data_IF_331134479693
#
_entry.id   IF_331134479693
#
_cell.length_a   1.000
_cell.length_b   1.000
_cell.length_c   1.000
_cell.angle_alpha   90.00
_cell.angle_beta   90.00
_cell.angle_gamma   90.00
#
_symmetry.space_group_name_H-M   'P 1'
#
loop_
_entity.id
_entity.type
_entity.pdbx_description
1 polymer ?
#
# COMPACT_ATOMS: atom_id res chain seq x y z
N UNK A 1 11.12 23.59 -2.72
CA UNK A 1 9.74 24.62 -2.21
C UNK A 1 9.96 24.31 -0.47
N UNK A 2 10.18 24.83 0.24
CA UNK A 2 9.99 24.61 1.62
C UNK A 2 8.45 24.96 2.13
N UNK A 3 8.00 23.74 2.87
CA UNK A 3 6.41 24.08 3.24
C UNK A 3 6.95 24.28 4.48
N UNK A 4 6.62 25.30 4.95
CA UNK A 4 6.23 25.83 6.33
C UNK A 4 5.03 24.95 7.02
N UNK A 5 5.26 24.17 7.91
CA UNK A 5 4.10 23.69 8.42
C UNK A 5 3.84 24.01 10.05
N UNK A 6 2.81 24.74 10.16
CA UNK A 6 2.35 25.14 11.35
C UNK A 6 1.57 24.65 12.57
N UNK A 7 1.86 24.87 13.54
CA UNK A 7 1.86 23.82 15.03
C UNK A 7 0.23 23.69 15.15
N UNK A 8 -0.20 22.55 15.09
CA UNK A 8 -1.39 21.77 15.70
C UNK A 8 -1.64 22.55 17.04
N UNK A 9 -3.06 23.55 17.40
CA UNK A 9 -3.38 23.92 18.56
C UNK A 9 -3.59 23.10 19.82
N UNK A 10 -2.62 23.38 20.51
CA UNK A 10 -2.84 22.43 22.05
C UNK A 10 -4.53 22.99 22.52
N UNK A 11 -5.09 21.45 22.40
CA UNK A 11 -6.10 21.71 23.32
C UNK A 11 -6.60 21.30 24.54
N UNK A 12 -6.12 22.38 25.26
CA UNK A 12 -6.13 22.26 26.84
C UNK A 12 -7.41 21.99 27.29
N UNK A 13 -7.41 20.66 28.32
CA UNK A 13 -8.67 20.14 29.29
C UNK A 13 -8.38 20.77 30.35
N UNK A 14 -8.74 21.85 30.80
CA UNK A 14 -9.03 22.27 32.20
C UNK A 14 -9.81 21.32 32.89
N UNK A 15 -9.04 20.12 33.70
CA UNK A 15 -9.74 19.93 34.22
C UNK A 15 -10.14 20.77 35.55
N UNK A 16 -11.62 20.39 35.62
CA UNK A 16 -11.97 21.19 36.91
C UNK A 16 -11.95 20.44 38.24
N UNK A 17 -10.78 19.83 39.10
CA UNK A 17 -11.02 19.73 40.20
C UNK A 17 -11.01 20.19 41.48
N UNK A 18 -12.37 19.98 42.47
CA UNK A 18 -13.12 20.99 43.00
C UNK A 18 -11.84 20.89 44.53
N UNK A 19 -12.01 21.66 44.89
CA UNK A 19 -10.85 21.74 46.49
C UNK A 19 -12.29 21.35 47.09
N UNK A 20 -11.85 20.27 47.44
CA UNK A 20 -12.91 19.78 49.03
C UNK A 20 -11.16 19.95 50.36
N UNK A 21 -11.10 21.09 50.95
CA UNK A 21 -10.31 20.84 51.72
C UNK A 21 -10.92 20.86 53.18
N UNK A 22 -11.64 19.53 53.69
CA UNK A 22 -11.65 18.89 54.93
C UNK A 22 -11.00 18.75 55.54
N UNK A 23 -11.01 19.59 56.25
CA UNK A 23 -9.91 19.21 58.01
C UNK A 23 -10.39 17.70 58.60
N UNK A 24 -9.01 17.49 58.48
CA UNK A 24 -9.23 15.64 59.34
C UNK A 24 -7.89 15.50 59.81
N UNK A 25 -6.85 16.38 59.71
CA UNK A 25 -5.58 16.22 60.70
C UNK A 25 -5.27 16.49 61.95
N UNK A 26 -6.43 15.92 62.99
CA UNK A 26 -5.92 15.59 64.25
C UNK A 26 -6.40 14.95 64.97
N UNK A 27 -5.56 13.51 64.51
CA UNK A 27 -5.50 12.46 65.73
C UNK A 27 -4.46 11.86 65.16
N UNK A 28 -3.42 11.42 66.01
CA UNK A 28 -2.74 10.33 66.47
C UNK A 28 -1.55 10.28 65.80
N UNK A 29 -0.42 10.90 65.43
CA UNK A 29 1.01 10.53 65.38
C UNK A 29 1.52 9.58 66.76
N UNK A 30 1.06 8.14 65.97
CA UNK A 30 1.69 7.02 65.92
C UNK A 30 2.94 6.63 65.60
N UNK A 31 3.99 6.19 66.24
CA UNK A 31 5.60 6.05 65.56
C UNK A 31 5.36 5.54 64.21
N UNK A 32 5.98 6.71 63.18
CA UNK A 32 5.61 5.98 62.10
C UNK A 32 6.92 5.53 61.63
N UNK A 33 8.00 5.71 62.79
CA UNK A 33 9.26 4.49 62.70
C UNK A 33 8.61 2.70 62.96
N UNK A 34 7.90 2.40 63.20
CA UNK A 34 7.52 1.40 63.44
C UNK A 34 6.99 0.68 62.28
N UNK A 35 5.93 1.17 62.15
CA UNK A 35 4.78 0.56 60.32
C UNK A 35 6.26 1.05 59.43
N UNK A 36 6.93 1.54 59.02
CA UNK A 36 8.17 1.29 58.24
C UNK A 36 9.13 0.36 58.51
N UNK A 37 9.19 0.43 59.26
CA UNK A 37 10.42 -0.91 60.03
C UNK A 37 9.72 -2.53 59.61
N UNK A 38 8.19 -2.43 59.82
CA UNK A 38 7.31 -3.65 59.28
C UNK A 38 7.40 -4.39 57.84
N UNK A 39 7.39 -3.12 57.00
CA UNK A 39 7.27 -2.57 55.17
C UNK A 39 8.37 -3.31 55.26
N UNK A 40 9.46 -2.34 55.58
CA UNK A 40 10.67 -2.66 55.34
C UNK A 40 11.15 -4.67 55.48
N UNK A 41 10.61 -5.07 56.25
CA UNK A 41 10.47 -6.69 56.96
C UNK A 41 10.17 -7.64 55.44
N UNK A 42 9.24 -7.23 54.58
CA UNK A 42 8.04 -7.83 53.58
C UNK A 42 9.06 -8.08 52.47
N UNK A 43 9.49 -6.82 52.14
CA UNK A 43 10.61 -6.81 50.86
C UNK A 43 11.13 -7.54 50.74
N UNK A 44 12.10 -7.44 52.01
CA UNK A 44 13.26 -8.12 52.28
C UNK A 44 13.29 -9.79 52.27
N UNK A 45 12.32 -10.37 53.05
CA UNK A 45 11.76 -11.93 52.91
C UNK A 45 11.42 -12.04 51.63
N UNK A 46 10.94 -11.73 50.56
CA UNK A 46 10.61 -11.76 49.16
C UNK A 46 12.13 -11.50 48.34
N UNK A 47 12.75 -10.28 48.49
CA UNK A 47 14.49 -10.71 47.76
C UNK A 47 15.09 -11.60 48.36
N UNK A 48 14.74 -12.41 49.44
CA UNK A 48 15.76 -13.45 49.72
C UNK A 48 15.26 -14.65 49.05
N UNK A 49 14.06 -14.85 49.22
CA UNK A 49 13.01 -16.05 48.19
C UNK A 49 13.30 -16.36 46.40
N UNK A 50 13.84 -14.63 46.16
CA UNK A 50 13.88 -14.34 44.55
C UNK A 50 14.60 -13.29 44.74
N UNK A 51 15.67 -13.58 44.76
CA UNK A 51 17.29 -12.45 44.63
C UNK A 51 17.61 -12.49 43.17
N UNK A 52 17.26 -11.09 42.63
CA UNK A 52 17.84 -10.42 41.69
C UNK A 52 18.90 -11.09 41.13
N UNK A 53 18.88 -11.07 39.68
CA UNK A 53 19.62 -11.62 39.22
C UNK A 53 21.10 -11.43 39.49
N UNK A 54 22.21 -11.53 39.55
CA UNK A 54 23.94 -11.26 39.57
C UNK A 54 23.98 -10.49 38.81
N UNK A 55 24.86 -9.37 38.60
CA UNK A 55 25.17 -8.00 37.92
C UNK A 55 25.80 -9.24 36.73
N UNK A 56 25.24 -8.75 35.56
CA UNK A 56 25.98 -8.83 34.56
C UNK A 56 27.38 -9.11 34.45
N UNK A 57 27.73 -10.47 34.61
CA UNK A 57 29.10 -10.88 34.45
C UNK A 57 30.12 -9.84 32.56
N UNK A 58 30.87 -9.76 32.59
CA UNK A 58 31.38 -9.48 30.79
C UNK A 58 31.36 -10.61 30.31
N UNK A 59 30.52 -11.31 30.08
CA UNK A 59 30.26 -12.32 29.47
C UNK A 59 30.71 -12.45 28.29
N UNK A 60 31.69 -13.21 28.28
CA UNK A 60 32.24 -13.49 26.50
C UNK A 60 31.79 -14.62 26.27
N UNK A 61 30.79 -14.14 25.02
CA UNK A 61 30.18 -15.13 24.64
C UNK A 61 30.90 -16.32 23.68
N UNK A 62 30.79 -17.27 24.14
CA UNK A 62 32.19 -18.51 22.96
C UNK A 62 31.60 -18.79 22.07
N UNK A 63 32.07 -18.05 20.62
CA UNK A 63 31.91 -17.88 19.78
C UNK A 63 31.07 -19.36 18.52
N UNK A 64 31.50 -20.24 19.43
CA UNK A 64 31.71 -21.49 18.99
C UNK A 64 29.80 -22.25 18.86
N UNK A 65 28.94 -21.89 20.23
CA UNK A 65 27.75 -22.02 20.56
C UNK A 65 26.73 -21.42 19.71
N UNK A 66 26.90 -20.79 19.30
CA UNK A 66 25.41 -20.41 17.81
C UNK A 66 25.70 -19.81 16.42
N UNK A 67 26.40 -20.47 15.31
CA UNK A 67 26.85 -19.73 14.41
C UNK A 67 26.93 -20.75 13.48
N UNK A 68 25.54 -20.88 12.88
CA UNK A 68 25.36 -21.48 11.42
C UNK A 68 26.16 -21.14 10.30
N UNK A 69 27.24 -20.68 10.52
CA UNK A 69 28.41 -20.05 9.77
C UNK A 69 29.40 -21.33 9.13
N UNK A 70 28.90 -22.47 8.55
CA UNK A 70 29.32 -23.37 7.84
C UNK A 70 30.48 -23.08 6.78
N UNK A 71 30.57 -21.83 6.40
CA UNK A 71 31.55 -21.44 5.62
C UNK A 71 32.69 -20.66 6.20
N UNK A 72 33.24 -21.00 7.43
CA UNK A 72 34.57 -20.42 7.95
C UNK A 72 34.98 -21.38 7.05
N UNK A 73 36.12 -20.60 5.83
CA UNK A 73 36.87 -20.81 5.17
C UNK A 73 37.42 -21.91 5.75
N UNK A 74 37.62 -23.41 4.97
CA UNK A 74 38.57 -24.21 4.62
C UNK A 74 39.54 -23.78 3.65
N UNK A 75 40.40 -22.31 4.18
CA UNK A 75 41.79 -21.96 3.92
C UNK A 75 42.70 -21.77 5.02
N UNK A 76 42.39 -22.83 5.92
CA UNK A 76 43.53 -23.22 7.02
C UNK A 76 45.16 -23.92 5.77
N UNK A 77 45.56 -23.36 5.35
CA UNK A 77 47.14 -23.74 5.37
C UNK A 77 47.05 -24.79 5.95
N UNK A 78 47.85 -25.32 6.20
CA UNK A 78 48.45 -26.69 6.98
C UNK A 78 49.31 -25.89 8.27
N UNK A 79 49.81 -24.90 7.83
CA UNK A 79 50.90 -24.09 9.24
C UNK A 79 49.88 -23.47 10.04
N UNK A 80 48.23 -23.48 10.51
CA UNK A 80 47.57 -23.08 11.68
C UNK A 80 47.18 -23.95 12.33
N UNK A 81 47.92 -25.38 12.48
CA UNK A 81 47.03 -26.27 13.01
C UNK A 81 47.34 -26.47 14.77
N UNK A 82 47.55 -25.07 15.66
CA UNK A 82 48.28 -25.18 16.82
C UNK A 82 47.63 -23.82 17.84
N UNK A 83 46.69 -23.41 16.95
CA UNK A 83 46.15 -22.23 17.74
C UNK A 83 44.65 -22.49 17.66
N UNK A 84 44.06 -23.69 18.12
CA UNK A 84 42.49 -23.87 18.62
C UNK A 84 42.41 -23.01 19.95
N UNK A 85 42.47 -21.39 19.98
CA UNK A 85 42.19 -21.26 21.30
C UNK A 85 40.87 -20.37 21.10
N UNK A 86 39.58 -20.57 21.50
CA UNK A 86 38.76 -19.98 20.85
C UNK A 86 38.91 -18.28 21.47
N UNK A 87 38.44 -17.64 20.62
CA UNK A 87 38.26 -16.34 20.23
C UNK A 87 37.19 -15.76 20.87
N UNK A 88 37.39 -14.67 21.60
CA UNK A 88 36.34 -14.58 22.52
C UNK A 88 35.74 -13.21 22.53
N UNK A 89 34.96 -12.67 21.52
CA UNK A 89 34.66 -11.42 21.63
C UNK A 89 33.63 -10.74 22.35
N UNK A 90 33.94 -9.84 22.40
CA UNK A 90 33.24 -8.29 23.52
C UNK A 90 31.91 -8.14 22.86
N UNK A 91 31.01 -8.43 21.72
CA UNK A 91 30.67 -8.04 20.97
C UNK A 91 29.63 -9.59 20.85
N UNK A 92 28.34 -9.26 20.77
CA UNK A 92 27.85 -10.78 20.47
C UNK A 92 27.36 -10.80 18.55
N UNK A 93 27.63 -11.91 18.86
CA UNK A 93 27.70 -12.20 17.00
C UNK A 93 26.20 -11.90 16.40
N UNK A 94 26.28 -11.31 14.95
CA UNK A 94 25.15 -10.63 13.97
C UNK A 94 24.37 -12.43 13.95
N UNK A 95 22.69 -12.23 14.26
CA UNK A 95 21.92 -13.18 13.69
C UNK A 95 21.70 -13.36 12.24
N UNK A 96 22.13 -14.06 11.30
CA UNK A 96 21.82 -14.39 10.01
C UNK A 96 21.43 -15.12 9.42
N UNK A 97 20.18 -15.06 9.14
CA UNK A 97 19.15 -16.59 8.25
C UNK A 97 19.19 -16.87 7.14
N UNK A 98 19.25 -18.37 6.80
CA UNK A 98 19.89 -19.01 5.81
C UNK A 98 18.77 -17.70 4.66
N UNK A 99 17.58 -17.66 5.27
CA UNK A 99 16.30 -17.06 4.32
C UNK A 99 16.56 -15.50 3.77
N UNK A 100 17.87 -14.62 4.64
CA UNK A 100 17.71 -13.43 4.23
C UNK A 100 18.57 -13.52 2.73
N UNK A 101 19.25 -14.14 2.25
CA UNK A 101 19.67 -14.18 0.60
C UNK A 101 18.58 -13.95 -0.07
N UNK A 102 17.52 -15.17 0.01
CA UNK A 102 16.54 -14.96 -0.79
C UNK A 102 15.31 -13.61 -0.69
N UNK A 103 15.21 -13.14 0.56
CA UNK A 103 14.60 -11.98 0.67
C UNK A 103 15.98 -10.81 0.25
N UNK A 104 16.80 -11.02 -0.10
CA UNK A 104 17.14 -9.66 -0.78
C UNK A 104 17.48 -9.78 -2.03
N UNK A 105 17.67 -11.36 -2.87
CA UNK A 105 17.33 -11.40 -4.16
C UNK A 105 15.60 -10.68 -4.62
N UNK A 106 14.80 -11.37 -4.09
CA UNK A 106 13.50 -10.73 -4.21
C UNK A 106 13.19 -9.57 -4.30
N UNK A 107 13.76 -8.45 -3.66
CA UNK A 107 13.81 -7.17 -3.51
C UNK A 107 14.62 -6.58 -4.20
N UNK A 108 15.42 -7.15 -4.65
CA UNK A 108 16.54 -6.42 -6.25
C UNK A 108 15.75 -6.69 -7.23
N UNK A 109 14.97 -8.06 -7.38
CA UNK A 109 14.24 -8.28 -8.51
C UNK A 109 12.90 -7.51 -8.79
N UNK A 110 12.21 -7.25 -7.65
CA UNK A 110 11.14 -6.40 -7.26
C UNK A 110 11.11 -4.90 -6.52
N UNK A 111 11.87 -4.26 -7.79
CA UNK A 111 11.99 -2.63 -6.32
C UNK A 111 10.95 -1.94 -6.33
N UNK A 112 9.48 -2.34 -7.00
CA UNK A 112 8.42 -1.62 -6.14
C UNK A 112 8.07 -2.56 -4.99
N UNK A 113 8.08 -3.89 -4.85
CA UNK A 113 7.77 -4.30 -3.68
C UNK A 113 8.48 -3.47 -2.30
N UNK A 114 9.11 -2.81 -2.50
CA UNK A 114 9.78 -2.52 -1.33
C UNK A 114 8.94 -1.16 -1.23
N UNK A 115 7.75 -0.60 -1.71
CA UNK A 115 6.98 0.67 -2.26
C UNK A 115 5.65 0.77 -1.28
N UNK A 116 5.25 -0.78 -1.51
CA UNK A 116 4.08 -1.18 -0.58
C UNK A 116 4.43 -0.95 0.45
N UNK A 117 3.28 -0.59 1.60
CA UNK A 117 3.45 -0.34 2.79
C UNK A 117 3.51 -1.74 3.66
N UNK A 118 4.13 -2.11 4.90
CA UNK A 118 3.82 -2.93 5.51
C UNK A 118 3.71 -2.36 6.74
N UNK A 119 2.65 -3.36 7.92
CA UNK A 119 2.16 -3.00 8.92
C UNK A 119 3.52 -3.44 9.80
N UNK A 120 4.21 -2.82 10.54
CA UNK A 120 5.02 -3.61 11.66
C UNK A 120 4.76 -3.70 12.91
N UNK A 121 3.40 -3.94 13.01
CA UNK A 121 2.54 -4.14 14.30
C UNK A 121 2.48 -5.74 14.71
N UNK A 122 2.66 -6.10 15.69
CA UNK A 122 2.94 -7.83 16.35
C UNK A 122 1.41 -8.20 16.49
N UNK A 123 0.44 -7.40 15.65
CA UNK A 123 -1.26 -7.64 16.30
C UNK A 123 -1.86 -9.30 15.61
N UNK A 124 -1.49 -10.22 14.91
CA UNK A 124 -1.35 -11.21 14.43
C UNK A 124 -1.96 -11.23 13.13
N UNK A 125 -2.94 -10.09 12.64
CA UNK A 125 -3.37 -10.25 11.77
C UNK A 125 -2.79 -9.14 10.36
N UNK A 126 -1.78 -9.09 10.89
CA UNK A 126 -0.16 -8.05 9.65
C UNK A 126 -1.03 -9.14 8.46
N UNK A 127 -0.90 -8.23 7.34
CA UNK A 127 -0.61 -8.97 5.93
C UNK A 127 1.00 -9.00 6.58
N UNK A 128 1.47 -9.80 5.80
CA UNK A 128 2.63 -10.70 5.49
C UNK A 128 3.70 -9.67 4.38
N UNK A 129 4.61 -9.61 4.49
CA UNK A 129 5.40 -8.66 3.68
C UNK A 129 5.23 -9.53 2.65
N UNK A 130 5.84 -8.88 1.04
CA UNK A 130 5.63 -9.89 0.26
C UNK A 130 6.80 -11.12 -0.05
N UNK A 131 7.64 -10.30 0.41
CA UNK A 131 9.45 -11.70 0.46
C UNK A 131 9.13 -12.68 1.00
N UNK A 132 8.59 -12.22 2.59
CA UNK A 132 8.12 -13.30 3.71
C UNK A 132 7.22 -14.14 3.12
N UNK A 133 5.94 -14.11 2.85
CA UNK A 133 5.16 -14.99 2.15
C UNK A 133 5.69 -16.17 1.30
N UNK A 134 6.69 -15.45 -0.05
CA UNK A 134 7.37 -15.85 -1.09
C UNK A 134 8.53 -17.69 -0.59
N UNK A 135 9.13 -16.87 0.57
CA UNK A 135 10.10 -17.96 1.33
C UNK A 135 9.52 -18.59 2.64
N UNK A 136 8.10 -18.74 2.69
CA UNK A 136 7.85 -19.80 3.67
C UNK A 136 7.19 -20.63 2.64
N UNK A 137 6.35 -19.71 1.47
CA UNK A 137 5.89 -21.06 0.54
C UNK A 137 6.65 -21.90 0.21
N UNK A 138 8.22 -21.18 -0.48
CA UNK A 138 8.99 -21.87 -0.97
C UNK A 138 9.66 -23.09 -0.01
N UNK A 139 10.20 -23.16 1.07
CA UNK A 139 10.61 -23.60 2.20
C UNK A 139 9.26 -24.52 2.52
N UNK A 140 7.69 -24.28 2.12
CA UNK A 140 6.92 -25.35 2.38
C UNK A 140 6.68 -26.26 1.19
N UNK A 141 7.23 -25.75 0.01
CA UNK A 141 7.06 -26.54 -1.54
C UNK A 141 8.50 -27.45 -1.17
N UNK A 142 9.31 -26.77 -0.96
CA UNK A 142 10.69 -27.64 -0.63
C UNK A 142 10.71 -28.84 0.54
N UNK A 143 9.88 -28.88 1.12
CA UNK A 143 9.62 -29.85 2.69
C UNK A 143 8.78 -30.70 2.17
N UNK A 144 7.28 -30.38 1.34
CA UNK A 144 5.85 -30.93 1.27
C UNK A 144 6.19 -32.25 -0.16
N UNK A 145 7.18 -30.94 -1.29
CA UNK A 145 7.14 -31.84 -2.21
C UNK A 145 8.33 -32.06 -2.52
N UNK A 146 9.68 -32.45 -2.25
CA UNK A 146 10.97 -32.53 -1.81
C UNK A 146 11.36 -31.99 -3.44
N UNK A 147 10.82 -30.86 -4.14
CA UNK A 147 11.56 -29.66 -4.96
C UNK A 147 12.86 -29.06 -4.52
N UNK A 148 13.61 -28.80 -5.26
CA UNK A 148 14.81 -27.86 -5.60
C UNK A 148 14.69 -26.92 -4.63
N UNK A 149 15.56 -26.06 -4.31
CA UNK A 149 15.41 -24.35 -3.64
C UNK A 149 14.70 -24.07 -4.68
N UNK A 150 15.81 -23.76 -5.98
CA UNK A 150 15.22 -22.71 -6.84
C UNK A 150 13.61 -23.35 -7.60
N UNK A 151 13.64 -24.32 -7.83
CA UNK A 151 12.38 -25.06 -8.40
C UNK A 151 11.34 -24.63 -7.54
N UNK A 152 11.06 -25.09 -5.96
CA UNK A 152 10.39 -24.39 -5.02
C UNK A 152 10.02 -22.75 -5.15
N UNK A 153 11.05 -22.02 -5.02
CA UNK A 153 11.32 -20.53 -5.11
C UNK A 153 10.53 -20.13 -6.44
N UNK A 154 11.04 -20.46 -7.55
CA UNK A 154 9.76 -20.56 -8.72
C UNK A 154 8.44 -20.49 -9.07
N UNK A 155 8.06 -22.01 -8.30
CA UNK A 155 6.14 -21.95 -7.82
C UNK A 155 6.12 -21.30 -7.19
N UNK A 156 6.50 -20.77 -5.75
CA UNK A 156 6.49 -20.27 -4.72
C UNK A 156 6.17 -18.60 -5.43
N UNK A 157 7.21 -18.44 -6.16
CA UNK A 157 6.79 -16.66 -7.00
C UNK A 157 5.80 -16.77 -8.39
N UNK A 158 5.18 -17.97 -8.33
CA UNK A 158 4.31 -18.55 -9.78
C UNK A 158 2.87 -18.09 -8.68
N UNK A 159 2.86 -18.52 -7.95
CA UNK A 159 1.62 -18.58 -6.80
C UNK A 159 1.31 -16.92 -6.70
N UNK A 160 2.75 -16.18 -5.65
CA UNK A 160 2.44 -14.90 -5.64
C UNK A 160 2.24 -14.29 -6.77
N UNK A 161 2.33 -14.47 -7.65
CA UNK A 161 1.87 -13.05 -9.22
C UNK A 161 0.27 -13.52 -8.95
N UNK A 162 0.02 -14.70 -9.31
CA UNK A 162 -1.66 -15.25 -9.55
C UNK A 162 -2.16 -14.52 -8.28
N UNK A 163 -1.92 -14.36 -7.34
CA UNK A 163 -2.73 -13.70 -5.67
C UNK A 163 -2.84 -12.52 -6.01
N UNK A 164 -1.36 -11.60 -6.75
CA UNK A 164 -1.08 -9.77 -7.06
C UNK A 164 -2.25 -10.29 -7.92
N UNK A 165 -2.02 -10.65 -9.28
CA UNK A 165 -3.76 -10.40 -10.15
C UNK A 165 -4.92 -10.33 -9.68
N UNK A 166 -4.93 -11.69 -9.09
CA UNK A 166 -6.35 -11.71 -8.03
C UNK A 166 -6.48 -10.50 -7.46
N UNK A 167 -5.71 -10.08 -6.35
CA UNK A 167 -5.91 -8.76 -5.48
C UNK A 167 -5.49 -7.46 -6.20
N UNK A 168 -5.22 -7.52 -6.94
CA UNK A 168 -5.53 -5.97 -7.90
C UNK A 168 -6.72 -6.39 -8.81
N UNK A 169 -7.18 -7.21 -9.51
CA UNK A 169 -8.24 -7.39 -10.34
C UNK A 169 -9.70 -7.25 -9.38
N UNK A 170 -9.70 -7.76 -7.83
CA UNK A 170 -10.83 -7.21 -7.14
C UNK A 170 -10.83 -5.91 -6.79
N UNK A 171 -9.25 -4.94 -6.66
CA UNK A 171 -9.19 -3.58 -6.30
C UNK A 171 -10.27 -2.94 -7.40
N UNK A 172 -9.67 -3.28 -8.28
CA UNK A 172 -9.94 -2.37 -9.91
C UNK A 172 -11.68 -2.70 -9.86
N UNK A 173 -12.45 -4.13 -9.66
CA UNK A 173 -13.70 -4.00 -9.36
C UNK A 173 -14.09 -3.63 -8.48
N UNK A 174 -13.84 -3.09 -6.96
CA UNK A 174 -14.25 -2.63 -6.08
C UNK A 174 -14.51 -0.77 -6.33
N UNK A 175 -13.52 -0.21 -7.13
CA UNK A 175 -13.17 1.02 -7.38
C UNK A 175 -14.21 1.08 -8.89
N UNK A 176 -14.09 0.18 -9.56
CA UNK A 176 -15.41 0.82 -10.59
C UNK A 176 -17.10 0.37 -10.06
N UNK A 177 -17.59 -0.26 -9.10
CA UNK A 177 -18.70 -0.43 -8.36
C UNK A 177 -18.37 1.09 -7.72
N UNK A 178 -17.56 1.46 -6.93
CA UNK A 178 -18.10 2.81 -6.07
C UNK A 178 -17.75 4.11 -6.96
N UNK A 179 -17.12 3.34 -8.06
CA UNK A 179 -17.26 5.24 -9.03
C UNK A 179 -18.76 4.75 -9.81
N UNK A 180 -19.15 3.62 -10.23
CA UNK A 180 -20.95 3.70 -11.31
C UNK A 180 -21.67 4.45 -9.96
N UNK A 181 -21.44 3.29 -8.50
CA UNK A 181 -22.09 3.93 -7.52
C UNK A 181 -22.49 5.67 -7.41
N UNK A 182 -21.27 6.08 -7.43
CA UNK A 182 -20.92 7.62 -7.47
C UNK A 182 -21.62 8.15 -8.38
N UNK A 183 -21.53 7.65 -9.87
CA UNK A 183 -22.43 8.30 -11.23
C UNK A 183 -23.73 8.10 -10.97
N UNK A 184 -24.71 7.18 -10.21
CA UNK A 184 -25.69 6.65 -9.93
C UNK A 184 -26.07 7.93 -8.99
N UNK A 185 -25.67 8.19 -7.94
CA UNK A 185 -25.88 9.30 -6.81
C UNK A 185 -25.94 10.38 -7.61
N UNK A 186 -24.72 11.06 -8.22
CA UNK A 186 -24.71 11.90 -9.43
C UNK A 186 -26.14 12.19 -9.92
N UNK A 187 -26.66 10.97 -10.86
CA UNK A 187 -27.69 10.99 -11.58
C UNK A 187 -28.65 11.31 -11.09
N UNK A 188 -28.92 11.09 -9.80
CA UNK A 188 -30.22 11.20 -9.17
C UNK A 188 -30.40 12.86 -8.41
N UNK A 189 -29.25 13.24 -8.04
CA UNK A 189 -29.14 14.36 -7.90
C UNK A 189 -29.59 15.46 -8.87
N UNK A 190 -28.78 15.34 -10.26
CA UNK A 190 -29.48 16.13 -10.96
C UNK A 190 -30.60 16.07 -11.16
N UNK A 191 -30.90 14.69 -11.80
CA UNK A 191 -32.85 14.96 -11.80
C UNK A 191 -33.65 15.09 -10.79
N UNK A 192 -32.89 15.39 -9.33
CA UNK A 192 -33.89 15.88 -8.39
C UNK A 192 -33.96 17.57 -8.30
N UNK A 193 -32.48 18.19 -8.99
CA UNK A 193 -32.17 19.23 -9.33
C UNK A 193 -33.09 20.34 -10.11
N UNK A 194 -33.40 19.12 -11.11
CA UNK A 194 -34.29 20.07 -12.80
C UNK A 194 -35.83 19.89 -12.49
N UNK A 195 -36.10 18.97 -11.26
CA UNK A 195 -37.24 18.95 -10.63
C UNK A 195 -37.79 19.87 -9.88
N UNK A 196 -36.50 20.75 -9.16
CA UNK A 196 -36.82 21.39 -8.36
C UNK A 196 -36.89 22.57 -8.94
N UNK A 197 -35.98 23.17 -9.68
CA UNK A 197 -36.08 23.88 -11.13
C UNK A 197 -37.32 23.99 -11.78
N UNK A 198 -38.00 23.02 -11.91
CA UNK A 198 -39.54 23.15 -12.84
C UNK A 198 -40.19 23.74 -11.96
N UNK A 199 -40.52 23.01 -10.69
CA UNK A 199 -41.18 23.69 -9.87
C UNK A 199 -40.98 25.62 -9.47
N UNK A 200 -39.96 26.13 -9.41
CA UNK A 200 -39.58 27.58 -9.21
C UNK A 200 -39.53 28.25 -10.85
N UNK A 201 -39.60 27.70 -11.89
CA UNK A 201 -40.39 27.90 -12.70
C UNK A 201 -41.58 28.28 -12.92
N UNK A 202 -42.31 27.14 -12.42
CA UNK A 202 -43.66 27.57 -12.50
C UNK A 202 -44.11 28.31 -11.90
N UNK A 203 -43.50 28.35 -10.52
CA UNK A 203 -44.00 29.62 -9.46
C UNK A 203 -43.41 31.53 -10.06
N UNK A 204 -42.59 31.36 -10.60
CA UNK A 204 -42.28 32.44 -11.36
C UNK A 204 -43.58 32.57 -12.52
N UNK A 205 -43.79 31.76 -13.07
CA UNK A 205 -44.46 32.04 -13.98
C UNK A 205 -45.84 32.26 -13.47
N UNK A 206 -46.69 31.81 -12.08
CA UNK A 206 -48.11 32.10 -11.73
C UNK A 206 -47.56 33.76 -10.69
N UNK A 207 -46.75 34.36 -10.68
CA UNK A 207 -46.48 35.46 -9.97
C UNK A 207 -46.37 36.61 -11.38
N UNK A 208 -45.16 36.10 -12.01
CA UNK A 208 -45.88 37.07 -13.21
C UNK A 208 -47.01 37.46 -14.09
N UNK A 209 -47.77 35.85 -13.72
CA UNK A 209 -49.42 36.37 -14.23
C UNK A 209 -50.39 37.43 -13.69
N UNK A 210 -49.88 37.20 -12.13
CA UNK A 210 -50.75 38.21 -11.00
C UNK A 210 -50.08 39.84 -10.97
N UNK A 211 -49.15 39.68 -11.35
CA UNK A 211 -48.61 41.04 -11.48
C UNK A 211 -49.04 41.68 -12.89
N UNK A 212 -49.72 40.82 -14.05
CA UNK A 212 -49.59 41.64 -15.49
C UNK A 212 -51.49 41.64 -15.10
N UNK A 213 -51.94 40.76 -14.12
CA UNK A 213 -53.55 41.27 -14.38
C UNK A 213 -54.26 42.14 -13.64
N UNK A 214 -53.47 42.72 -12.43
CA UNK A 214 -53.56 44.04 -11.47
C UNK A 214 -53.90 45.18 -11.98
N UNK A 215 -53.59 45.42 -13.05
CA UNK A 215 -53.97 47.27 -13.72
C UNK A 215 -55.23 47.97 -13.45
N UNK A 216 -56.61 46.97 -13.54
CA UNK A 216 -57.48 47.58 -12.62
C UNK A 216 -58.60 47.38 -11.71
N UNK A 217 -58.12 46.35 -10.85
CA UNK A 217 -58.56 45.99 -9.08
C UNK A 217 -57.86 46.74 -7.91
N UNK A 218 -58.09 47.10 -7.31
CA UNK A 218 -57.92 47.71 -6.37
C UNK A 218 -57.27 46.92 -5.24
N UNK A 219 -56.34 46.75 -4.76
CA UNK A 219 -55.68 46.01 -3.36
C UNK A 219 -56.14 45.27 -2.59
N UNK A 220 -56.98 44.40 -1.99
CA UNK A 220 -57.19 44.09 -0.88
C UNK A 220 -56.06 44.07 -0.02
N UNK A 221 -56.47 44.50 0.86
CA UNK A 221 -55.32 44.45 2.36
C UNK A 221 -55.20 43.05 2.91
N UNK A 222 -55.85 42.19 2.42
CA UNK A 222 -55.92 40.49 2.89
C UNK A 222 -54.56 39.85 2.06
N UNK A 223 -54.13 40.43 1.19
CA UNK A 223 -53.21 39.73 -0.21
C UNK A 223 -51.34 39.39 0.47
N UNK A 224 -51.18 40.63 1.21
CA UNK A 224 -49.83 41.17 1.85
C UNK A 224 -48.91 39.60 2.28
N UNK A 225 -50.18 38.80 3.12
CA UNK A 225 -49.16 37.98 3.90
C UNK A 225 -49.01 36.47 2.93
N UNK A 226 -49.95 36.61 1.53
CA UNK A 226 -49.89 35.00 0.86
C UNK A 226 -48.85 35.52 -0.15
N UNK A 227 -48.27 36.72 -0.74
CA UNK A 227 -46.83 37.01 -1.34
C UNK A 227 -45.70 36.50 -0.14
N UNK A 228 -45.71 36.69 1.05
CA UNK A 228 -44.64 36.77 1.69
C UNK A 228 -43.90 35.28 1.89
N UNK A 229 -45.36 34.19 2.13
CA UNK A 229 -45.30 32.92 2.05
C UNK A 229 -44.61 32.20 0.63
N UNK A 230 -45.06 32.83 -0.41
CA UNK A 230 -44.89 32.37 -1.38
C UNK A 230 -43.17 32.76 -1.86
N UNK A 231 -42.74 34.15 -1.34
CA UNK A 231 -41.22 34.30 -1.25
C UNK A 231 -40.38 33.39 -0.58
N UNK A 232 -41.36 33.12 0.59
CA UNK A 232 -40.18 32.25 1.61
C UNK A 232 -39.88 30.34 1.04
N UNK A 233 -40.90 30.72 0.38
CA UNK A 233 -40.84 29.19 -0.23
C UNK A 233 -39.98 28.86 -1.05
N UNK A 234 -40.10 30.08 -2.20
CA UNK A 234 -39.00 30.14 -3.48
C UNK A 234 -37.30 30.20 -2.60
N UNK A 235 -37.11 31.33 -1.87
CA UNK A 235 -36.04 31.28 -0.77
C UNK A 235 -35.20 29.64 -0.34
N UNK A 236 -36.59 29.09 0.40
CA UNK A 236 -35.79 27.65 0.56
C UNK A 236 -35.94 26.91 -0.45
N UNK A 237 -36.51 26.40 -1.43
CA UNK A 237 -36.09 25.85 -2.81
C UNK A 237 -34.77 26.44 -3.54
N UNK A 238 -34.55 27.48 -3.58
CA UNK A 238 -33.14 28.21 -4.09
C UNK A 238 -31.75 27.31 -3.25
N UNK A 239 -32.36 27.47 -1.75
CA UNK A 239 -30.99 27.29 -0.71
C UNK A 239 -31.13 25.57 -0.52
N UNK A 240 -32.15 24.87 -1.28
CA UNK A 240 -32.21 23.67 -1.58
C UNK A 240 -31.24 22.86 -2.64
N UNK A 241 -31.84 23.75 -3.60
CA UNK A 241 -31.09 23.34 -5.03
C UNK A 241 -29.31 23.92 -4.89
N UNK A 242 -28.98 25.01 -4.03
CA UNK A 242 -27.90 25.10 -4.27
C UNK A 242 -27.20 24.15 -2.97
N UNK A 243 -27.33 23.64 -1.73
CA UNK A 243 -26.94 22.81 -1.14
C UNK A 243 -26.91 21.19 -2.07
N UNK A 244 -28.02 21.07 -2.92
CA UNK A 244 -27.33 19.57 -4.07
C UNK A 244 -26.62 19.75 -4.74
N UNK A 245 -26.07 21.37 -5.71
CA UNK A 245 -25.29 21.53 -6.27
C UNK A 245 -23.95 21.24 -5.59
N UNK A 246 -24.28 21.74 -4.73
CA UNK A 246 -22.61 21.72 -3.64
C UNK A 246 -22.25 20.04 -3.38
N UNK A 247 -23.06 19.37 -3.54
CA UNK A 247 -22.82 17.96 -3.11
C UNK A 247 -22.34 17.43 -4.17
N UNK A 248 -23.08 17.54 -5.00
CA UNK A 248 -22.71 17.09 -6.91
C UNK A 248 -21.51 17.89 -7.18
N UNK A 249 -21.27 18.90 -7.01
CA UNK A 249 -19.61 19.68 -7.13
C UNK A 249 -18.67 18.43 -6.79
N UNK A 250 -19.09 18.34 -4.86
CA UNK A 250 -17.59 17.43 -4.10
C UNK A 250 -18.06 15.76 -4.82
N UNK A 251 -19.11 15.27 -5.53
CA UNK A 251 -19.19 13.81 -5.49
C UNK A 251 -18.58 14.08 -7.00
N UNK A 252 -18.55 14.59 -8.24
CA UNK A 252 -17.74 14.93 -8.89
C UNK A 252 -16.19 15.19 -8.63
N UNK A 253 -15.95 16.06 -7.79
CA UNK A 253 -14.10 16.02 -7.14
C UNK A 253 -13.76 14.15 -6.84
N UNK A 254 -14.67 13.76 -5.81
CA UNK A 254 -14.32 12.55 -5.74
C UNK A 254 -14.46 11.61 -6.99
N UNK A 255 -15.05 11.57 -7.81
CA UNK A 255 -14.96 10.98 -9.23
C UNK A 255 -13.55 11.45 -9.86
N UNK A 256 -13.11 12.09 -10.14
CA UNK A 256 -11.94 12.45 -11.03
C UNK A 256 -11.19 11.11 -10.06
N UNK A 257 -10.09 10.96 -10.11
CA UNK A 257 -9.42 9.50 -9.94
C UNK A 257 -8.40 10.80 -9.69
N UNK A 258 -8.38 11.16 -8.48
CA UNK A 258 -6.56 11.66 -8.10
C UNK A 258 -5.83 10.25 -8.45
N UNK A 259 -5.27 11.14 -9.51
CA UNK A 259 -4.33 9.87 -10.03
C UNK A 259 -3.50 9.20 -8.86
N UNK A 260 -3.35 8.20 -8.54
CA UNK A 260 -2.42 7.50 -7.52
C UNK A 260 -0.73 7.76 -8.03
N UNK A 261 -0.80 9.35 -8.40
CA UNK A 261 0.44 9.93 -9.30
C UNK A 261 1.42 9.38 -9.58
N UNK A 262 1.94 8.75 -8.47
CA UNK A 262 3.69 8.80 -8.41
C UNK A 262 3.59 7.09 -9.49
N UNK A 263 2.61 6.32 -9.03
CA UNK A 263 2.67 5.50 -10.21
C UNK A 263 2.52 5.43 -11.18
N UNK A 264 1.10 5.58 -11.72
CA UNK A 264 0.46 5.69 -13.12
C UNK A 264 1.43 6.57 -13.96
N UNK A 265 2.43 7.77 -13.76
CA UNK A 265 3.08 8.25 -14.40
C UNK A 265 4.53 8.08 -14.67
N UNK A 266 5.14 7.12 -13.60
CA UNK A 266 6.06 6.35 -13.88
C UNK A 266 5.66 4.90 -15.04
N UNK A 267 4.88 4.53 -14.92
CA UNK A 267 4.06 3.40 -15.44
C UNK A 267 4.50 3.31 -16.96
N UNK A 268 3.36 4.83 -17.18
CA UNK A 268 3.21 5.21 -18.97
C UNK A 268 4.51 5.73 -19.24
N UNK A 269 5.37 6.12 -18.40
CA UNK A 269 6.71 6.57 -19.00
C UNK A 269 7.35 5.01 -19.17
N UNK A 270 7.63 4.21 -17.90
CA UNK A 270 7.70 2.77 -18.54
C UNK A 270 6.96 1.76 -19.69
N UNK A 271 5.93 2.28 -19.81
CA UNK A 271 5.19 1.19 -20.89
C UNK A 271 5.59 1.98 -21.69
N UNK A 272 5.63 3.02 -22.30
CA UNK A 272 6.32 3.89 -23.75
C UNK A 272 7.58 2.97 -23.85
N UNK A 273 8.78 3.04 -22.57
CA UNK A 273 9.70 2.46 -23.22
C UNK A 273 9.62 1.10 -23.14
N UNK A 274 8.53 0.18 -22.73
CA UNK A 274 8.78 -1.14 -23.00
C UNK A 274 7.92 -1.21 -24.41
N UNK A 275 7.13 -0.68 -25.21
CA UNK A 275 6.78 -0.53 -25.94
C UNK A 275 7.84 0.13 -27.02
N UNK A 276 8.76 0.81 -27.23
CA UNK A 276 9.27 0.94 -28.30
C UNK A 276 10.84 -0.27 -28.16
N UNK A 277 10.72 -0.90 -27.24
CA UNK A 277 11.74 -2.10 -26.57
C UNK A 277 11.05 -3.23 -27.24
N UNK A 278 9.82 -3.55 -27.53
CA UNK A 278 8.70 -4.69 -27.92
C UNK A 278 9.20 -4.50 -29.79
N UNK A 279 8.89 -3.34 -30.06
CA UNK A 279 9.21 -2.95 -31.46
C UNK A 279 10.48 -3.38 -32.37
N UNK A 280 11.73 -2.86 -31.17
CA UNK A 280 12.80 -3.16 -31.58
C UNK A 280 13.44 -4.87 -31.42
N UNK A 281 12.22 -5.73 -30.79
CA UNK A 281 12.52 -7.06 -30.52
C UNK A 281 11.64 -7.79 -31.96
N UNK A 282 10.57 -6.89 -32.03
CA UNK A 282 10.17 -7.77 -33.29
C UNK A 282 10.98 -6.92 -35.14
N UNK A 283 11.45 -5.97 -34.90
CA UNK A 283 12.47 -5.36 -36.18
C UNK A 283 13.20 -6.58 -35.80
N UNK A 284 13.99 -6.65 -35.14
CA UNK A 284 15.19 -7.60 -34.99
C UNK A 284 14.51 -9.64 -35.26
N UNK A 285 13.36 -9.90 -34.83
CA UNK A 285 12.82 -11.18 -35.54
C UNK A 285 12.49 -11.05 -36.42
N UNK A 286 11.83 -9.98 -37.11
CA UNK A 286 11.68 -9.73 -38.71
C UNK A 286 12.77 -9.98 -39.79
N UNK A 287 14.32 -9.03 -38.95
CA UNK A 287 15.36 -9.27 -40.01
C UNK A 287 15.99 -10.37 -39.80
N UNK A 288 16.04 -11.35 -38.46
CA UNK A 288 16.57 -12.94 -38.37
C UNK A 288 15.36 -13.61 -39.70
N UNK A 289 14.46 -13.12 -39.70
CA UNK A 289 13.29 -14.41 -40.61
C UNK A 289 14.03 -13.95 -41.90
N UNK A 290 13.94 -12.39 -42.63
CA UNK A 290 14.72 -11.81 -43.77
C UNK A 290 16.23 -12.73 -44.28
N UNK A 291 16.61 -12.46 -43.39
CA UNK A 291 18.51 -13.19 -43.24
C UNK A 291 17.81 -14.94 -43.63
N UNK A 292 17.33 -15.64 -42.74
CA UNK A 292 16.69 -16.59 -42.74
C UNK A 292 16.57 -17.44 -44.44
N UNK A 293 15.16 -16.26 -44.59
CA UNK A 293 14.84 -16.98 -46.47
C UNK A 293 15.68 -16.23 -47.04
N UNK A 294 16.81 -15.19 -47.25
CA UNK A 294 17.74 -15.07 -47.74
C UNK A 294 18.84 -16.27 -48.10
N UNK A 295 18.95 -17.05 -46.66
CA UNK A 295 19.96 -17.93 -47.11
C UNK A 295 19.40 -19.12 -47.96
N UNK A 296 18.12 -19.69 -47.87
CA UNK A 296 17.27 -20.52 -48.24
C UNK A 296 17.42 -20.36 -49.69
N UNK A 297 17.21 -18.91 -50.20
CA UNK A 297 16.93 -18.52 -51.32
C UNK A 297 18.78 -18.86 -52.12
N UNK A 298 19.67 -18.71 -51.03
CA UNK A 298 20.83 -18.83 -52.11
C UNK A 298 21.30 -20.40 -51.72
N UNK A 299 20.76 -20.72 -51.09
CA UNK A 299 21.08 -22.62 -51.08
C UNK A 299 20.29 -23.08 -52.42
N UNK A 300 18.66 -22.66 -52.91
CA UNK A 300 18.15 -22.98 -53.64
C UNK A 300 19.16 -22.70 -55.01
N UNK A 301 19.46 -21.92 -55.14
CA UNK A 301 19.93 -21.13 -56.49
C UNK A 301 21.48 -21.88 -56.67
N UNK A 302 22.19 -22.51 -55.64
CA UNK A 302 23.35 -22.78 -55.84
C UNK A 302 22.75 -24.25 -56.34
N UNK A 303 21.83 -24.98 -55.60
CA UNK A 303 21.51 -26.69 -56.25
C UNK A 303 20.84 -26.41 -57.42
N UNK A 304 20.29 -25.65 -58.14
CA UNK A 304 19.59 -25.83 -59.11
C UNK A 304 20.75 -25.24 -60.24
N UNK A 305 22.11 -24.49 -59.78
CA UNK A 305 23.36 -24.10 -60.73
C UNK A 305 23.79 -25.71 -60.79
N UNK A 306 24.00 -26.54 -59.97
CA UNK A 306 24.83 -27.84 -60.14
C UNK A 306 24.27 -28.85 -61.03
N UNK A 307 22.81 -28.57 -61.02
CA UNK A 307 22.19 -29.53 -62.02
C UNK A 307 22.35 -29.61 -63.15
N UNK A 308 22.24 -27.72 -63.64
CA UNK A 308 22.77 -27.54 -65.19
C UNK A 308 24.06 -27.78 -65.40
N UNK A 309 24.88 -27.71 -64.58
CA UNK A 309 26.55 -28.30 -65.08
C UNK A 309 26.78 -30.06 -65.07
N UNK A 310 25.89 -30.75 -64.70
CA UNK A 310 26.02 -32.11 -64.91
C UNK A 310 25.59 -32.53 -65.75
N UNK A 311 24.23 -31.55 -66.94
CA UNK A 311 23.59 -32.16 -68.13
C UNK A 311 24.52 -31.66 -69.12
N UNK A 312 25.75 -30.77 -69.20
CA UNK A 312 26.16 -30.05 -69.90
C UNK A 312 27.91 -31.20 -70.69
N UNK A 313 28.57 -32.08 -69.70
CA UNK A 313 29.86 -32.72 -70.13
C UNK A 313 29.39 -34.14 -70.86
N UNK A 314 27.81 -34.06 -71.30
CA UNK A 314 27.30 -35.61 -71.77
C UNK A 314 27.67 -35.55 -73.55
N UNK A 315 28.38 -34.50 -74.01
CA UNK A 315 28.05 -34.05 -75.66
C UNK A 315 29.46 -33.55 -76.21
N UNK A 316 30.85 -33.94 -75.80
CA UNK A 316 31.89 -34.64 -76.83
C UNK A 316 32.75 -35.65 -77.16
N UNK A 317 31.90 -36.28 -78.08
CA UNK A 317 32.64 -37.77 -78.67
C UNK A 317 31.88 -37.75 -80.19
#
# INVERSE_FOLDING_TARGET
>A
MKIKREPAGLVTFARRRALAAGTFFAQREAPVTQTVAMLATRWIAAVERVPPPPPALNTVVAERAGHFTSNEKKRSSIKNKLKDKPVYTHHSPAIVYPEDALRRTFYQTHPFERLRPVSLTEDGNNEQPAAERIVRAQQTYAREYGLDDTSAYNVALAAFYADRQSAEAQEHARHARKRRDLLLTIRTLSARIDADQGILDRRLAELRRREGDDEDDLPSDNDSDKESDIEADIAAKNSAIAANSALKASLNASLDPRPVSWFRDKELGQLAVSREFLDVLNKERESKRVMQEKMSQFESRNMSRKDDDEAGDGKQK
#
